data_IF_743086821961
#
_entry.id   IF_743086821961
#
_cell.length_a   1.000
_cell.length_b   1.000
_cell.length_c   1.000
_cell.angle_alpha   90.00
_cell.angle_beta   90.00
_cell.angle_gamma   90.00
#
_symmetry.space_group_name_H-M   'P 1'
#
loop_
_entity.id
_entity.type
_entity.pdbx_description
1 polymer ?
#
# COMPACT_ATOMS: atom_id res chain seq x y z
N UNK A 1 2.30 10.45 -19.15
CA UNK A 1 1.03 11.14 -18.88
C UNK A 1 1.42 12.25 -17.46
N UNK A 2 0.79 12.96 -16.85
CA UNK A 2 1.05 13.37 -15.41
C UNK A 2 1.58 12.41 -14.35
N UNK A 3 2.06 12.47 -13.48
CA UNK A 3 1.79 11.80 -12.06
C UNK A 3 0.50 12.09 -11.20
N UNK A 4 0.25 11.14 -10.60
CA UNK A 4 -0.70 10.98 -9.92
C UNK A 4 -0.70 10.90 -8.61
N UNK A 5 -1.07 11.38 -7.28
CA UNK A 5 -0.85 11.07 -6.04
C UNK A 5 -1.80 10.44 -5.26
N UNK A 6 -2.01 9.60 -4.35
CA UNK A 6 -3.21 8.86 -3.37
C UNK A 6 -2.36 9.57 -2.07
N UNK A 7 -3.24 10.06 -0.91
CA UNK A 7 -2.72 10.51 -0.29
C UNK A 7 -3.89 9.81 1.14
N UNK A 8 -3.36 8.82 1.98
CA UNK A 8 -5.06 7.99 2.48
C UNK A 8 -4.19 7.63 3.87
N UNK A 9 -5.38 7.47 4.57
CA UNK A 9 -5.38 6.76 6.41
C UNK A 9 -5.03 5.30 6.02
N UNK A 10 -4.23 4.74 6.65
CA UNK A 10 -4.67 3.65 7.44
C UNK A 10 -4.94 2.97 8.13
N UNK A 11 -5.62 2.35 8.35
CA UNK A 11 -6.23 1.19 9.33
C UNK A 11 -6.44 -0.11 9.65
N UNK A 12 -6.00 -0.70 11.14
CA UNK A 12 -6.40 -1.91 10.96
C UNK A 12 -7.76 -2.42 10.85
N UNK A 13 -8.74 -1.44 10.93
CA UNK A 13 -9.84 -1.95 11.05
C UNK A 13 -10.58 -2.27 9.59
N UNK A 14 -10.04 -1.58 8.52
CA UNK A 14 -9.68 -1.20 6.94
C UNK A 14 -9.03 -2.82 6.31
N UNK A 15 -8.92 -3.92 7.15
CA UNK A 15 -8.07 -4.79 6.34
C UNK A 15 -9.02 -6.32 7.03
N UNK A 16 -8.52 -7.16 5.55
CA UNK A 16 -9.51 -8.36 5.96
C UNK A 16 -8.62 -9.41 5.28
N UNK A 17 -8.67 -10.74 6.53
CA UNK A 17 -9.39 -9.99 8.00
C UNK A 17 -9.20 -8.98 8.88
N UNK A 18 -9.62 -8.28 10.08
CA UNK A 18 -9.42 -7.30 10.49
C UNK A 18 -7.57 -7.60 11.08
N UNK A 19 -6.85 -6.33 10.85
CA UNK A 19 -5.81 -6.01 11.38
C UNK A 19 -5.16 -6.08 12.62
N UNK A 20 -4.35 -4.94 12.69
CA UNK A 20 -4.37 -4.25 14.00
C UNK A 20 -5.01 -3.09 14.60
N UNK A 21 -6.13 -3.92 16.05
CA UNK A 21 -6.84 -2.96 16.53
C UNK A 21 -6.75 -1.47 16.64
N UNK A 22 -5.41 -1.11 16.87
CA UNK A 22 -5.23 0.11 17.18
C UNK A 22 -3.92 0.60 16.19
N UNK A 23 -3.99 -0.25 14.61
CA UNK A 23 -3.08 -0.08 14.09
C UNK A 23 -3.69 1.09 12.94
N UNK A 24 -2.51 2.29 12.71
CA UNK A 24 -2.93 3.51 12.17
C UNK A 24 -1.29 3.80 11.49
N UNK A 25 -1.13 4.05 9.81
CA UNK A 25 -0.54 5.11 9.20
C UNK A 25 -1.21 5.87 8.28
N UNK A 26 -0.37 6.57 7.71
CA UNK A 26 -0.43 7.41 6.42
C UNK A 26 0.21 7.37 5.65
N UNK A 27 -0.30 6.60 4.29
CA UNK A 27 0.77 7.00 3.07
C UNK A 27 0.41 7.68 1.91
N UNK A 28 1.28 8.19 1.40
CA UNK A 28 1.31 8.68 0.42
C UNK A 28 2.22 7.49 -0.63
N UNK A 29 1.00 7.64 -2.01
CA UNK A 29 1.15 6.84 -3.08
C UNK A 29 1.92 7.68 -4.99
N UNK A 30 2.36 7.81 -5.05
CA UNK A 30 2.69 8.55 -6.39
C UNK A 30 2.77 8.09 -7.93
N UNK A 31 1.89 7.42 -8.80
CA UNK A 31 2.45 6.50 -9.80
C UNK A 31 2.63 7.96 -10.89
N UNK A 32 3.65 7.23 -11.65
CA UNK A 32 4.27 7.93 -12.60
C UNK A 32 4.36 7.28 -13.86
N UNK A 33 3.31 7.70 -14.52
CA UNK A 33 3.27 6.71 -15.70
C UNK A 33 3.88 7.37 -17.10
N UNK A 34 4.58 8.47 -16.59
CA UNK A 34 6.28 8.81 -17.87
C UNK A 34 7.14 7.74 -17.53
N UNK A 35 7.75 7.35 -16.36
CA UNK A 35 8.94 6.71 -16.06
C UNK A 35 8.71 5.03 -15.44
N UNK A 36 7.53 4.57 -15.30
CA UNK A 36 7.21 3.72 -15.32
C UNK A 36 7.11 3.41 -13.80
N UNK A 37 7.42 4.04 -12.58
CA UNK A 37 7.00 4.05 -11.07
C UNK A 37 6.21 4.12 -10.28
N UNK A 38 6.44 3.60 -9.24
CA UNK A 38 5.61 3.74 -8.02
C UNK A 38 6.44 4.32 -7.13
N UNK A 39 5.65 5.66 -6.23
CA UNK A 39 6.56 5.78 -5.13
C UNK A 39 6.06 5.84 -3.97
N UNK A 40 6.47 5.64 -2.52
CA UNK A 40 5.06 5.72 -1.59
C UNK A 40 6.60 6.46 -0.24
N UNK A 41 5.35 6.69 0.47
CA UNK A 41 6.17 7.06 2.04
C UNK A 41 4.93 6.85 2.66
N UNK A 42 5.14 6.19 4.04
CA UNK A 42 4.94 6.14 4.93
C UNK A 42 5.22 6.87 6.43
N UNK A 43 3.76 7.25 7.18
CA UNK A 43 4.21 7.95 8.21
C UNK A 43 3.35 7.24 9.48
N UNK A 44 4.11 8.02 10.39
CA UNK A 44 2.33 7.83 11.79
C UNK A 44 2.22 6.41 11.98
N UNK A 45 3.35 5.37 11.51
CA UNK A 45 2.84 4.05 12.25
C UNK A 45 2.58 3.88 13.66
N UNK A 46 1.15 3.74 13.76
CA UNK A 46 1.02 3.93 15.53
C UNK A 46 0.61 2.22 15.50
N UNK A 47 1.03 1.48 16.84
CA UNK A 47 0.22 0.38 16.98
C UNK A 47 0.57 -0.96 15.83
N UNK A 48 1.40 -0.61 14.42
CA UNK A 48 1.95 -1.11 13.51
C UNK A 48 3.49 -2.14 14.06
N UNK A 49 3.67 -2.43 15.21
CA UNK A 49 4.87 -3.15 15.44
C UNK A 49 5.11 -3.72 14.84
N UNK A 50 7.17 -3.91 14.64
CA UNK A 50 8.16 -4.27 13.58
C UNK A 50 7.18 -4.78 11.81
N UNK A 51 6.98 -3.73 11.26
CA UNK A 51 6.50 -3.36 10.18
C UNK A 51 7.86 -4.46 9.91
N UNK A 52 6.87 -5.44 8.45
CA UNK A 52 7.47 -6.42 7.81
C UNK A 52 7.84 -5.88 6.09
N UNK A 53 6.44 -5.74 5.12
CA UNK A 53 6.13 -5.49 3.82
C UNK A 53 5.23 -4.58 4.14
N UNK A 54 5.68 -4.06 2.33
CA UNK A 54 4.59 -3.24 2.14
C UNK A 54 4.49 -3.80 0.48
N UNK A 55 2.82 -3.33 0.22
CA UNK A 55 2.41 -4.08 -0.86
C UNK A 55 1.15 -3.14 -1.32
N UNK A 56 1.05 -2.78 -2.91
CA UNK A 56 -0.04 -2.31 -3.46
C UNK A 56 -0.53 -3.91 -3.97
N UNK A 57 -1.77 -3.66 -3.63
CA UNK A 57 -2.99 -5.02 -3.83
C UNK A 57 -3.83 -4.89 -5.06
N UNK A 58 -4.68 -5.67 -5.53
CA UNK A 58 -6.10 -5.53 -6.42
C UNK A 58 -7.36 -6.03 -5.50
N UNK A 59 -7.95 -5.86 -5.22
CA UNK A 59 -8.95 -6.01 -4.46
C UNK A 59 -9.83 -4.80 -3.83
N UNK A 60 -11.13 -4.79 -4.15
CA UNK A 60 -12.39 -4.24 -3.85
C UNK A 60 -12.16 -4.22 -1.89
N UNK A 61 -12.56 -2.41 -1.44
CA UNK A 61 -13.18 -2.61 0.26
C UNK A 61 -13.86 -3.60 0.21
N UNK A 62 -12.91 -4.77 2.09
CA UNK A 62 -13.85 -5.74 2.27
C UNK A 62 -13.01 -6.80 1.63
N UNK A 63 -12.21 -6.71 0.15
CA UNK A 63 -12.05 -8.13 -0.21
C UNK A 63 -10.82 -8.26 -0.22
N UNK A 64 -9.77 -9.00 0.01
CA UNK A 64 -8.85 -9.39 0.19
C UNK A 64 -8.44 -9.58 -1.86
N UNK A 65 -6.97 -9.49 -2.18
CA UNK A 65 -6.24 -9.92 -3.66
C UNK A 65 -5.17 -10.00 -3.69
N UNK A 66 -4.82 -10.44 -5.02
CA UNK A 66 -3.38 -10.53 -5.35
C UNK A 66 -2.43 -9.39 -5.46
N UNK A 67 -1.40 -9.33 -4.85
CA UNK A 67 -0.41 -8.19 -5.06
C UNK A 67 0.07 -7.86 -6.25
N UNK A 68 0.02 -6.86 -6.42
CA UNK A 68 0.28 -6.06 -7.81
C UNK A 68 1.62 -4.99 -8.32
N UNK A 69 1.80 -4.75 -6.85
CA UNK A 69 2.90 -3.91 -6.39
C UNK A 69 3.92 -3.94 -5.44
N UNK A 70 5.22 -4.64 -5.22
CA UNK A 70 5.91 -4.78 -3.98
C UNK A 70 6.76 -4.03 -3.46
N UNK A 71 6.20 -3.09 -2.63
CA UNK A 71 6.86 -1.74 -1.82
C UNK A 71 8.10 -1.97 -0.95
N UNK A 72 8.27 -2.35 0.00
CA UNK A 72 8.93 -2.90 0.46
C UNK A 72 9.07 -4.38 0.93
N UNK A 73 9.99 -5.01 0.48
CA UNK A 73 10.17 -6.41 0.77
C UNK A 73 11.45 -6.83 1.05
N UNK A 74 12.45 -6.11 2.02
CA UNK A 74 13.81 -6.48 1.87
C UNK A 74 14.03 -6.77 3.69
N UNK A 75 14.95 -6.95 4.10
CA UNK A 75 15.38 -7.19 5.45
C UNK A 75 14.72 -6.30 6.34
N UNK A 76 14.72 -4.93 5.77
CA UNK A 76 14.59 -3.90 6.68
C UNK A 76 13.44 -2.94 6.28
N UNK A 77 12.67 -2.46 6.79
CA UNK A 77 11.28 -2.13 6.07
C UNK A 77 11.63 -1.09 6.10
N UNK A 78 11.25 -0.23 4.92
CA UNK A 78 11.22 1.04 3.99
C UNK A 78 10.31 1.92 4.07
N UNK A 79 10.16 2.86 4.73
CA UNK A 79 8.77 3.87 4.81
C UNK A 79 8.63 4.75 3.69
N UNK A 80 9.93 4.70 2.70
CA UNK A 80 9.59 5.34 1.60
C UNK A 80 10.92 4.69 0.47
N UNK A 81 10.08 4.80 -0.73
CA UNK A 81 11.16 4.55 -2.13
C UNK A 81 10.65 4.75 -2.91
N UNK A 82 11.34 4.12 -4.33
CA UNK A 82 10.34 3.78 -5.68
C UNK A 82 10.44 2.42 -6.42
N UNK A 83 9.55 2.10 -6.78
CA UNK A 83 9.95 0.70 -7.76
C UNK A 83 9.19 0.71 -9.24
N UNK A 84 10.08 -0.25 -10.01
CA UNK A 84 9.34 0.25 -11.48
C UNK A 84 8.01 -0.76 -11.21
N UNK A 85 7.06 -0.39 -12.07
CA UNK A 85 5.72 -0.60 -12.43
C UNK A 85 6.05 -1.10 -14.36
N UNK A 86 4.69 -1.46 -14.65
CA UNK A 86 4.02 -0.96 -15.70
C UNK A 86 3.25 -0.25 -15.97
N UNK A 87 3.36 0.30 -17.51
CA UNK A 87 2.30 1.01 -17.54
C UNK A 87 0.93 0.85 -17.86
N UNK A 88 1.03 -0.46 -18.21
CA UNK A 88 -0.61 -1.29 -17.87
C UNK A 88 -1.28 -1.06 -16.91
N UNK A 89 -0.33 -1.52 -15.79
CA UNK A 89 -0.45 -1.54 -14.10
C UNK A 89 -1.14 0.32 -13.33
N UNK A 90 -0.11 1.10 -13.98
CA UNK A 90 -0.44 1.88 -13.66
C UNK A 90 -1.96 3.47 -13.52
N UNK A 91 -2.21 2.44 -15.34
CA UNK A 91 -2.83 3.11 -16.24
C UNK A 91 -4.51 2.50 -15.18
N UNK A 92 -4.26 1.45 -15.12
CA UNK A 92 -5.19 0.12 -14.51
C UNK A 92 -5.53 1.15 -13.28
N UNK A 93 -4.73 1.31 -12.23
CA UNK A 93 -4.41 1.72 -11.09
C UNK A 93 -5.60 2.87 -11.16
N UNK A 94 -4.88 4.01 -11.82
CA UNK A 94 -5.00 5.44 -12.13
C UNK A 94 -6.59 5.41 -12.86
N UNK A 95 -7.15 4.30 -13.83
CA UNK A 95 -8.77 4.14 -13.92
C UNK A 95 -9.75 4.21 -12.75
N UNK A 96 -9.05 3.26 -11.85
CA UNK A 96 -10.19 2.40 -10.59
C UNK A 96 -9.38 2.16 -9.73
N UNK A 97 -8.65 3.50 -8.81
CA UNK A 97 -8.20 2.96 -7.76
C UNK A 97 -8.33 2.52 -6.68
N UNK A 98 -9.91 2.64 -6.39
CA UNK A 98 -10.73 2.06 -5.57
C UNK A 98 -10.79 0.46 -5.54
N UNK A 99 -10.50 -0.07 -6.68
CA UNK A 99 -10.19 -1.63 -7.04
C UNK A 99 -8.49 -2.19 -6.24
N UNK A 100 -7.91 -0.98 -5.73
CA UNK A 100 -6.28 -1.41 -5.27
C UNK A 100 -6.14 -0.61 -3.79
N UNK A 101 -5.95 -1.24 -3.21
CA UNK A 101 -5.48 -0.69 -2.15
C UNK A 101 -3.59 -0.90 -1.46
N UNK A 102 -3.37 -0.29 -0.96
CA UNK A 102 -1.79 -0.26 -0.25
C UNK A 102 -2.21 -0.39 0.82
N UNK A 103 -1.39 -2.04 1.62
CA UNK A 103 -0.94 -2.13 3.06
C UNK A 103 0.13 -1.99 3.49
N UNK A 104 0.18 -2.45 4.87
CA UNK A 104 1.64 -2.72 5.58
C UNK A 104 1.26 -3.83 6.24
N UNK A 105 2.45 -4.55 6.62
CA UNK A 105 2.55 -6.24 7.10
C UNK A 105 3.18 -5.51 8.58
N UNK A 106 3.00 -6.59 9.30
CA UNK A 106 3.63 -6.53 10.39
C UNK A 106 4.11 -8.17 10.75
N UNK A 107 5.15 -8.10 11.87
CA UNK A 107 5.69 -9.69 12.37
C UNK A 107 4.09 -10.23 13.21
N UNK A 108 3.55 -9.73 13.53
CA UNK A 108 2.02 -10.16 14.13
C UNK A 108 1.06 -10.31 13.33
N UNK A 109 0.80 -9.16 12.28
CA UNK A 109 -0.09 -9.29 11.44
C UNK A 109 0.38 -9.54 10.39
N UNK A 110 0.47 -10.66 9.67
CA UNK A 110 1.13 -11.12 8.62
C UNK A 110 0.52 -10.82 7.04
N UNK A 111 -1.02 -11.28 7.28
CA UNK A 111 -1.78 -11.36 6.34
C UNK A 111 -1.86 -9.66 6.02
N UNK A 112 -1.61 -8.70 6.81
CA UNK A 112 -1.32 -7.05 6.75
C UNK A 112 -2.19 -6.76 8.10
N UNK A 113 -1.18 -5.48 9.06
CA UNK A 113 -1.24 -4.97 9.62
C UNK A 113 -2.06 -3.62 9.81
N UNK A 114 -2.19 -2.93 8.56
CA UNK A 114 -2.99 -1.82 8.50
C UNK A 114 -3.28 -1.55 6.79
N UNK A 115 -4.19 -1.22 6.62
CA UNK A 115 -4.60 -0.75 4.99
C UNK A 115 -5.36 0.59 4.41
N UNK A 116 -5.54 0.85 3.58
CA UNK A 116 -6.62 1.92 2.68
C UNK A 116 -6.83 1.60 1.35
N UNK A 117 -7.65 2.08 0.69
CA UNK A 117 -7.86 2.20 -0.44
C UNK A 117 -7.11 3.07 -1.22
N UNK A 118 -6.66 3.31 -2.34
CA UNK A 118 -6.17 4.13 -3.32
C UNK A 118 -7.07 5.27 -3.50
#
# INVERSE_FOLDING_TARGET
>A
MPSRTYSVKMTGKAETPTGAPNGSASAVVTLHGKTDQVCWRFKNLKGVTDPTYAHIHKGASGTSGNIVVALSTGLNFLTKGCVASSSTLIKAIEANPHSYYVNIHSKKYTGGAVRAQL
#
